data_IF_556733059315
#
_entry.id   IF_556733059315
#
_cell.length_a   1.000
_cell.length_b   1.000
_cell.length_c   1.000
_cell.angle_alpha   90.00
_cell.angle_beta   90.00
_cell.angle_gamma   90.00
#
_symmetry.space_group_name_H-M   'P 1'
#
loop_
_entity.id
_entity.type
_entity.pdbx_description
1 polymer ?
#
# COMPACT_ATOMS: atom_id res chain seq x y z
N UNK A 1 5.01 12.21 20.12
CA UNK A 1 3.85 11.59 19.64
C UNK A 1 3.80 11.17 18.95
N UNK A 2 2.79 10.07 18.83
CA UNK A 2 2.96 8.61 17.94
C UNK A 2 1.89 8.84 16.55
N UNK A 3 1.75 7.90 15.34
CA UNK A 3 0.98 8.24 14.85
C UNK A 3 1.27 6.74 13.66
N UNK A 4 0.63 6.42 13.03
CA UNK A 4 0.76 5.25 11.85
C UNK A 4 2.17 5.85 11.09
N UNK A 5 2.68 4.73 10.84
CA UNK A 5 4.46 4.77 10.39
C UNK A 5 4.35 3.43 9.11
N UNK A 6 2.95 2.86 8.78
CA UNK A 6 2.77 1.89 8.01
C UNK A 6 3.54 0.71 8.62
N UNK A 7 3.39 0.74 9.79
CA UNK A 7 4.67 -0.82 10.48
C UNK A 7 5.96 -0.81 9.94
N UNK A 8 7.12 0.37 9.56
CA UNK A 8 8.22 0.65 9.54
C UNK A 8 8.94 -0.09 9.71
N UNK A 9 8.91 -0.77 11.37
CA UNK A 9 9.76 -1.78 11.98
C UNK A 9 9.75 -3.50 11.26
N UNK A 10 8.28 -3.62 10.65
CA UNK A 10 8.24 -4.88 10.05
C UNK A 10 8.86 -4.84 8.84
N UNK A 11 8.87 -3.66 7.92
CA UNK A 11 9.42 -3.34 6.43
C UNK A 11 11.12 -3.43 6.61
N UNK A 12 11.57 -2.88 7.91
CA UNK A 12 12.93 -2.74 8.06
C UNK A 12 13.62 -4.23 8.77
N UNK A 13 12.93 -5.14 9.23
CA UNK A 13 13.14 -5.97 9.46
C UNK A 13 13.33 -7.14 8.91
N UNK A 14 11.79 -7.52 7.73
CA UNK A 14 11.75 -8.39 6.84
C UNK A 14 12.85 -7.67 5.73
N UNK A 15 13.23 -6.54 5.30
CA UNK A 15 14.73 -6.78 4.60
C UNK A 15 15.55 -6.95 5.02
N UNK A 16 16.21 -6.31 6.10
CA UNK A 16 17.45 -6.93 6.70
C UNK A 16 17.92 -8.61 7.03
N UNK A 17 16.24 -9.29 6.98
CA UNK A 17 16.25 -10.82 6.67
C UNK A 17 16.90 -10.88 5.45
N UNK A 18 15.69 -10.32 4.72
CA UNK A 18 16.39 -10.94 3.28
C UNK A 18 17.15 -10.96 3.01
N UNK A 19 17.86 -9.24 2.96
CA UNK A 19 19.46 -9.49 2.82
C UNK A 19 20.37 -10.05 3.22
N UNK A 20 20.03 -10.92 4.46
CA UNK A 20 20.97 -11.26 5.49
C UNK A 20 21.04 -13.01 4.77
N UNK A 21 19.63 -13.47 4.25
CA UNK A 21 19.60 -14.69 3.99
C UNK A 21 19.60 -15.23 2.36
N UNK A 22 20.51 -13.44 1.82
CA UNK A 22 19.80 -14.03 0.16
C UNK A 22 18.70 -14.15 -0.22
N UNK A 23 17.31 -13.67 0.22
CA UNK A 23 16.14 -14.26 -0.03
C UNK A 23 15.94 -13.12 -1.06
N UNK A 24 14.72 -13.30 -1.76
CA UNK A 24 13.73 -11.99 -2.49
C UNK A 24 12.70 -11.94 -1.55
N UNK A 25 12.27 -10.64 -1.60
CA UNK A 25 11.01 -10.19 -1.17
C UNK A 25 10.53 -9.88 -2.51
N UNK A 26 8.72 -10.40 -2.06
CA UNK A 26 7.78 -10.25 -2.90
C UNK A 26 6.78 -9.51 -2.95
N UNK A 27 6.01 -9.22 -3.82
CA UNK A 27 4.97 -7.96 -3.75
C UNK A 27 3.87 -9.00 -2.54
N UNK A 28 3.24 -8.14 -1.47
CA UNK A 28 2.41 -8.73 -0.98
C UNK A 28 2.99 -9.49 0.39
N UNK A 29 4.51 -9.50 0.52
CA UNK A 29 4.79 -10.31 1.20
C UNK A 29 4.41 -10.24 2.62
N UNK A 30 4.31 -11.10 3.71
CA UNK A 30 3.17 -10.77 4.81
C UNK A 30 4.23 -10.24 5.68
N UNK A 31 5.65 -10.41 5.52
CA UNK A 31 6.40 -9.57 6.15
C UNK A 31 6.85 -7.92 5.83
N UNK A 32 6.30 -7.72 5.03
CA UNK A 32 6.33 -6.41 4.45
C UNK A 32 4.71 -6.18 4.95
N UNK A 33 3.79 -6.33 4.85
CA UNK A 33 2.82 -6.09 4.82
C UNK A 33 2.40 -5.17 6.45
N UNK A 34 1.49 -3.97 6.67
CA UNK A 34 1.28 -4.09 7.78
C UNK A 34 0.34 -4.83 8.51
N UNK A 35 0.15 -4.32 9.74
CA UNK A 35 -0.63 -5.21 10.21
C UNK A 35 -2.07 -5.16 10.12
N UNK A 36 -2.59 -3.47 9.80
CA UNK A 36 -3.99 -3.80 9.02
C UNK A 36 -4.47 -4.22 8.10
N UNK A 37 -3.32 -4.37 7.39
CA UNK A 37 -3.14 -5.08 6.01
C UNK A 37 -3.58 -6.88 6.13
N UNK A 38 -2.68 -7.23 6.63
CA UNK A 38 -2.80 -8.68 7.27
C UNK A 38 -4.20 -9.00 7.66
N UNK A 39 -4.60 -8.03 9.08
CA UNK A 39 -5.85 -8.58 9.76
C UNK A 39 -7.11 -8.20 9.15
N UNK A 40 -7.14 -7.69 7.82
CA UNK A 40 -8.27 -7.45 6.76
C UNK A 40 -8.85 -8.73 6.13
N UNK A 41 -9.79 -9.31 6.38
CA UNK A 41 -10.54 -10.59 5.99
C UNK A 41 -11.14 -10.26 4.67
N UNK A 42 -11.46 -9.11 4.54
CA UNK A 42 -12.07 -8.64 3.21
C UNK A 42 -11.10 -7.64 1.88
N UNK A 43 -9.81 -8.35 2.63
CA UNK A 43 -8.57 -7.30 1.41
C UNK A 43 -9.07 -6.09 0.79
N UNK A 44 -9.49 -4.81 2.36
CA UNK A 44 -10.30 -3.79 1.68
C UNK A 44 -8.68 -2.73 1.76
N UNK A 45 -7.68 -3.25 2.67
CA UNK A 45 -6.58 -2.38 2.39
C UNK A 45 -5.33 -3.45 1.44
N UNK A 46 -4.99 -2.57 0.50
CA UNK A 46 -3.54 -2.94 -0.23
C UNK A 46 -2.74 -2.29 -0.10
N UNK A 47 -1.28 -3.13 0.31
CA UNK A 47 -0.03 -2.33 0.27
C UNK A 47 1.42 -2.81 -0.76
N UNK A 48 1.78 -2.20 -1.14
CA UNK A 48 3.24 -2.14 -1.45
C UNK A 48 3.82 -0.69 -2.22
N UNK A 49 4.84 -1.70 -2.92
CA UNK A 49 5.76 -0.34 -3.61
C UNK A 49 5.41 0.13 -4.89
N UNK A 50 5.07 1.15 -5.20
CA UNK A 50 4.71 2.58 -5.68
C UNK A 50 5.80 2.85 -6.91
N UNK A 51 7.36 2.20 -6.74
CA UNK A 51 7.90 3.18 -7.42
C UNK A 51 8.11 1.49 -8.53
N UNK A 52 7.74 0.34 -8.21
CA UNK A 52 7.99 -1.00 -8.66
C UNK A 52 6.39 -1.13 -9.70
N UNK A 53 6.28 -0.98 -11.37
CA UNK A 53 5.51 -0.47 -11.82
C UNK A 53 4.86 -2.39 -11.73
N UNK A 54 5.26 -3.46 -11.30
CA UNK A 54 4.39 -4.26 -11.48
C UNK A 54 3.74 -5.11 -9.82
N UNK A 55 3.76 -4.30 -8.88
CA UNK A 55 3.15 -4.42 -8.04
C UNK A 55 1.60 -4.08 -8.53
N UNK A 56 1.25 -4.55 -7.10
CA UNK A 56 -0.54 -4.98 -7.13
C UNK A 56 -1.12 -3.30 -6.66
N UNK A 57 -0.23 -2.96 -5.99
CA UNK A 57 -0.60 -1.42 -5.81
C UNK A 57 -0.72 -0.57 -7.05
N UNK A 58 0.71 -0.33 -7.85
CA UNK A 58 0.79 0.40 -8.82
C UNK A 58 -0.16 0.03 -9.97
N UNK A 59 -0.84 -1.10 -10.21
CA UNK A 59 -1.68 -1.55 -10.97
C UNK A 59 -2.76 -1.27 -10.69
N UNK A 60 -3.45 -1.15 -9.54
CA UNK A 60 -4.24 -0.92 -8.70
C UNK A 60 -4.39 0.75 -8.80
N UNK A 61 -3.62 1.77 -8.62
CA UNK A 61 -3.52 3.19 -8.68
C UNK A 61 -3.33 3.86 -10.14
N UNK A 62 -2.73 2.80 -10.71
CA UNK A 62 -3.21 3.43 -12.38
C UNK A 62 -4.50 3.11 -12.63
N UNK A 63 -5.09 2.03 -12.14
CA UNK A 63 -6.35 1.85 -12.98
C UNK A 63 -7.56 2.64 -12.10
N UNK A 64 -7.18 2.73 -10.58
CA UNK A 64 -8.18 3.66 -9.99
C UNK A 64 -7.98 5.37 -10.02
N UNK A 65 -6.74 5.81 -10.88
CA UNK A 65 -7.18 7.43 -10.62
C UNK A 65 -6.84 7.80 -12.19
N UNK A 66 -7.10 6.86 -13.62
CA UNK A 66 -7.37 7.23 -14.75
C UNK A 66 -8.96 8.04 -14.18
N UNK A 67 -8.90 8.45 -15.97
CA UNK A 67 -10.69 8.73 -16.07
C UNK A 67 -11.60 8.17 -15.59
N UNK A 68 -12.66 8.00 -15.18
CA UNK A 68 -13.89 7.32 -14.84
C UNK A 68 -13.54 6.33 -13.64
N UNK A 69 -11.88 6.55 -13.11
CA UNK A 69 -11.51 5.43 -12.10
C UNK A 69 -12.50 6.13 -10.63
N UNK A 70 -12.23 4.98 -9.82
CA UNK A 70 -12.94 5.22 -8.78
C UNK A 70 -11.77 5.72 -7.31
N UNK A 71 -11.03 5.94 -7.92
CA UNK A 71 -9.83 6.54 -7.01
C UNK A 71 -9.33 7.95 -6.55
N UNK A 72 -9.10 8.60 -5.72
CA UNK A 72 -9.34 10.06 -5.17
C UNK A 72 -8.49 10.05 -4.11
N UNK A 73 -8.10 11.08 -4.02
CA UNK A 73 -6.95 11.44 -2.16
C UNK A 73 -7.49 12.24 -1.73
N UNK A 74 -8.04 12.42 -0.27
CA UNK A 74 -8.38 12.68 0.17
C UNK A 74 -7.74 14.39 0.66
N UNK A 75 -8.27 15.46 0.58
CA UNK A 75 -8.31 16.76 0.53
C UNK A 75 -6.99 17.33 -0.42
N UNK A 76 -7.38 16.76 -1.65
CA UNK A 76 -6.63 16.91 -2.51
C UNK A 76 -6.16 18.54 -2.71
N UNK A 77 -6.90 19.24 -2.33
CA UNK A 77 -6.90 20.78 -2.66
C UNK A 77 -5.74 21.45 -1.68
N UNK A 78 -5.09 20.61 -0.31
CA UNK A 78 -4.43 21.55 0.17
C UNK A 78 -2.89 20.87 -0.24
N UNK A 79 -2.79 19.91 -1.43
CA UNK A 79 -1.48 19.81 -2.32
C UNK A 79 -0.51 18.70 -1.55
N UNK A 80 -1.12 18.13 -0.41
CA UNK A 80 -0.31 17.36 0.91
C UNK A 80 -0.33 15.84 -0.40
N UNK A 81 -0.05 15.65 -1.45
CA UNK A 81 0.38 14.50 -2.10
C UNK A 81 0.08 13.15 -1.65
N UNK A 82 -0.78 12.70 -0.96
CA UNK A 82 -0.86 11.92 0.15
C UNK A 82 -0.40 10.34 -0.61
N UNK A 83 0.15 9.04 0.05
CA UNK A 83 0.98 8.11 0.00
C UNK A 83 -0.51 7.52 -0.14
N UNK A 84 -1.81 8.06 0.32
CA UNK A 84 -2.90 6.81 0.57
C UNK A 84 -4.06 7.27 -0.58
N UNK A 85 -3.91 6.31 -1.33
CA UNK A 85 -5.48 6.99 -2.07
C UNK A 85 -6.79 5.78 -1.64
N UNK A 86 -8.09 6.58 -1.42
CA UNK A 86 -9.31 5.67 -1.29
C UNK A 86 -9.95 5.50 -3.18
N UNK A 87 -10.92 4.36 -2.39
CA UNK A 87 -11.65 4.38 -3.36
C UNK A 87 -13.00 4.34 -3.14
N UNK A 88 -13.94 5.22 -3.67
CA UNK A 88 -15.27 5.32 -4.02
C UNK A 88 -16.08 4.17 -3.67
N UNK A 89 -16.75 3.85 -2.48
CA UNK A 89 -17.93 3.19 -2.26
C UNK A 89 -18.71 3.02 -3.63
N UNK A 90 -19.39 2.04 -4.43
CA UNK A 90 -20.47 2.00 -5.19
C UNK A 90 -21.60 1.20 -4.67
N UNK A 91 -22.46 1.54 -4.24
CA UNK A 91 -23.73 0.91 -3.88
C UNK A 91 -24.52 0.57 -4.99
N UNK A 92 -24.98 -0.48 -5.22
CA UNK A 92 -25.87 -1.46 -6.04
C UNK A 92 -26.78 -1.51 -5.38
#
# INVERSE_FOLDING_TARGET
MEKCSFCVQRIQRSTRESERDNEVLEDGDRGLNPACVNACASNALIFGNFNDPDSTVSKMKEDAMQEGGRGYRLMENLGTDTNVIYLKKVDG
#
